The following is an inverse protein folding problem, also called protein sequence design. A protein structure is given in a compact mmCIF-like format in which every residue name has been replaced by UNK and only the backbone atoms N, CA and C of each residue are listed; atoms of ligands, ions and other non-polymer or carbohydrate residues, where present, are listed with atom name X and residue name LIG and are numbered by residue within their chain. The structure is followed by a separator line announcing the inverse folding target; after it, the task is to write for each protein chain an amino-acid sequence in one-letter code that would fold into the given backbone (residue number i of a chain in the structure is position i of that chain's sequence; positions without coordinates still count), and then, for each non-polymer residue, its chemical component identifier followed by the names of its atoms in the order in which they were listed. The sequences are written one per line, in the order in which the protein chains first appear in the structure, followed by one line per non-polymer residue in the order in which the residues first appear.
data_IF_031625191996
#
_entry.id   IF_031625191996
#
_cell.length_a   1.000
_cell.length_b   1.000
_cell.length_c   1.000
_cell.angle_alpha   90.00
_cell.angle_beta   90.00
_cell.angle_gamma   90.00
#
_symmetry.space_group_name_H-M   'P 1'
#
loop_
_entity.id
_entity.type
_entity.pdbx_description
1 polymer ?
#
# COMPACT_ATOMS: atom_id res chain seq x y z
N UNK A 1 2.58 -28.22 -1.54
CA UNK A 1 3.70 -26.82 -2.20
C UNK A 1 3.48 -26.72 -0.57
N UNK A 2 4.64 -26.16 -0.16
CA UNK A 2 4.56 -25.52 1.33
C UNK A 2 3.72 -24.43 1.39
N UNK A 3 3.16 -24.10 2.52
CA UNK A 3 2.20 -22.54 2.73
C UNK A 3 3.39 -21.82 3.02
N UNK A 4 3.17 -20.56 2.05
CA UNK A 4 4.90 -19.51 2.94
C UNK A 4 4.22 -19.59 4.56
N UNK A 5 4.99 -19.00 5.34
CA UNK A 5 4.70 -18.85 6.95
C UNK A 5 4.66 -16.96 6.71
N UNK A 6 5.41 -15.82 6.00
CA UNK A 6 4.52 -15.33 5.96
C UNK A 6 4.79 -14.57 4.20
N UNK A 7 4.44 -13.52 3.82
CA UNK A 7 4.34 -13.22 2.55
C UNK A 7 4.54 -11.39 2.55
N UNK A 8 5.48 -10.90 2.10
CA UNK A 8 5.59 -9.51 1.69
C UNK A 8 5.66 -9.31 0.08
N UNK A 9 5.78 -7.86 -0.30
CA UNK A 9 5.90 -6.94 -1.48
C UNK A 9 6.86 -6.47 -1.41
N UNK A 10 7.67 -6.22 -1.90
CA UNK A 10 9.00 -4.90 -1.92
C UNK A 10 8.94 -4.60 -3.37
N UNK A 11 8.84 -3.27 -2.94
CA UNK A 11 9.02 -2.39 -4.17
C UNK A 11 10.69 -1.30 -4.28
N UNK A 12 11.32 -1.37 -5.01
CA UNK A 12 12.60 -0.76 -5.38
C UNK A 12 12.40 0.82 -5.86
N UNK A 13 13.05 1.72 -5.30
CA UNK A 13 12.66 3.18 -5.79
C UNK A 13 13.08 3.13 -7.25
N UNK A 14 14.54 2.63 -7.73
CA UNK A 14 15.25 2.70 -9.15
C UNK A 14 14.16 1.36 -10.03
N UNK A 15 13.59 1.12 -9.76
CA UNK A 15 12.68 0.11 -10.24
C UNK A 15 11.19 -0.12 -9.96
N UNK A 16 10.62 1.00 -10.16
CA UNK A 16 9.53 1.26 -9.57
C UNK A 16 8.33 0.70 -9.69
N UNK A 17 8.39 0.25 -11.15
CA UNK A 17 7.39 -1.22 -11.92
C UNK A 17 7.57 -2.23 -11.83
N UNK A 18 8.68 -2.62 -11.01
CA UNK A 18 9.46 -3.82 -10.53
C UNK A 18 8.63 -3.97 -8.81
N UNK A 19 7.53 -5.03 -8.98
CA UNK A 19 7.62 -5.51 -7.85
C UNK A 19 7.80 -7.17 -7.46
N UNK A 20 8.85 -7.04 -6.27
CA UNK A 20 9.20 -8.75 -5.95
C UNK A 20 8.08 -9.31 -4.90
N UNK A 21 7.49 -10.42 -5.22
CA UNK A 21 7.03 -11.12 -3.94
C UNK A 21 7.86 -12.08 -3.36
N UNK A 22 8.14 -11.84 -2.02
CA UNK A 22 8.91 -12.43 -0.94
C UNK A 22 8.14 -12.93 0.05
N UNK A 23 8.37 -14.40 -0.32
CA UNK A 23 7.80 -15.41 0.76
C UNK A 23 8.94 -15.83 1.67
N UNK A 24 8.57 -16.29 3.14
CA UNK A 24 9.22 -17.13 3.88
C UNK A 24 8.77 -18.37 4.25
N UNK A 25 9.10 -19.47 3.58
CA UNK A 25 8.77 -20.39 3.41
C UNK A 25 9.72 -21.70 4.57
N UNK A 26 10.93 -21.42 5.24
CA UNK A 26 10.87 -21.90 6.20
C UNK A 26 12.10 -21.08 7.36
N UNK A 27 11.37 -20.96 8.45
CA UNK A 27 12.32 -19.95 9.63
C UNK A 27 13.30 -21.06 10.44
N UNK A 28 14.14 -20.52 10.99
CA UNK A 28 15.55 -21.42 11.23
C UNK A 28 16.96 -20.44 11.02
N UNK A 29 18.18 -21.02 11.37
CA UNK A 29 19.75 -20.18 11.57
C UNK A 29 19.54 -20.15 9.84
N UNK A 30 18.98 -20.82 9.21
CA UNK A 30 19.12 -20.18 7.50
C UNK A 30 17.62 -20.62 7.36
N UNK A 31 17.45 -19.35 6.77
CA UNK A 31 15.77 -19.20 6.17
C UNK A 31 15.36 -19.72 4.71
N UNK A 32 15.05 -20.44 4.49
CA UNK A 32 14.55 -20.35 2.69
C UNK A 32 13.36 -19.80 2.63
N UNK A 33 14.16 -18.36 1.80
CA UNK A 33 12.98 -17.43 0.91
C UNK A 33 13.02 -17.54 -1.05
N UNK A 34 11.69 -17.59 -0.84
CA UNK A 34 11.34 -17.25 -2.31
C UNK A 34 11.19 -15.79 -2.55
N UNK A 35 11.81 -15.44 -4.30
CA UNK A 35 11.50 -14.24 -4.54
C UNK A 35 11.29 -14.68 -5.56
N UNK A 36 9.82 -14.03 -5.88
CA UNK A 36 9.20 -14.15 -7.09
C UNK A 36 9.10 -15.74 -7.85
N UNK A 37 9.22 -16.57 -6.86
CA UNK A 37 9.14 -18.16 -7.05
C UNK A 37 10.72 -18.47 -7.19
N UNK A 38 11.76 -17.92 -7.25
CA UNK A 38 12.98 -18.59 -6.97
C UNK A 38 13.28 -18.47 -5.50
N UNK A 39 13.69 -20.09 -5.18
CA UNK A 39 13.79 -20.14 -3.75
C UNK A 39 15.36 -19.75 -3.62
N UNK A 40 15.86 -19.20 -2.25
CA UNK A 40 17.10 -19.16 -1.65
C UNK A 40 17.06 -19.14 -0.19
N UNK A 41 18.43 -19.58 -0.05
CA UNK A 41 19.12 -20.13 1.59
C UNK A 41 19.44 -19.12 1.69
N UNK A 42 18.81 -18.36 3.16
CA UNK A 42 19.39 -16.82 3.47
C UNK A 42 19.88 -17.17 4.57
N UNK A 43 21.22 -17.04 4.94
CA UNK A 43 22.35 -16.73 6.76
C UNK A 43 21.81 -15.44 6.77
N UNK A 44 21.61 -14.63 7.68
CA UNK A 44 21.44 -13.08 8.42
C UNK A 44 22.67 -13.11 9.47
N UNK A 45 23.68 -12.62 9.59
CA UNK A 45 23.94 -12.57 10.79
C UNK A 45 24.13 -11.05 11.19
N UNK A 46 23.70 -10.25 12.18
CA UNK A 46 23.31 -8.89 12.55
C UNK A 46 24.95 -8.47 13.14
N UNK A 47 25.50 -7.41 12.62
CA UNK A 47 26.84 -7.18 12.97
C UNK A 47 26.93 -5.66 13.35
N UNK A 48 26.79 -5.35 14.70
CA UNK A 48 26.91 -4.00 14.80
C UNK A 48 25.05 -3.02 14.71
N UNK A 49 25.08 -2.51 14.86
CA UNK A 49 23.78 -1.42 14.62
C UNK A 49 23.30 -1.36 12.96
N UNK A 50 23.40 -2.07 12.45
CA UNK A 50 23.21 -1.86 10.90
C UNK A 50 23.78 -2.88 9.70
N UNK A 51 24.73 -3.75 9.84
CA UNK A 51 25.51 -4.46 9.09
C UNK A 51 24.60 -5.84 9.18
N UNK A 52 24.01 -6.13 8.34
CA UNK A 52 23.65 -7.73 7.67
C UNK A 52 24.51 -8.37 6.64
N UNK A 53 25.02 -9.61 7.16
CA UNK A 53 25.80 -10.39 6.27
C UNK A 53 25.18 -11.47 5.71
N UNK A 54 24.22 -10.88 4.38
CA UNK A 54 23.77 -11.74 3.46
C UNK A 54 24.42 -12.75 3.02
N UNK A 55 24.33 -14.36 3.36
CA UNK A 55 24.86 -15.43 2.29
C UNK A 55 23.83 -15.83 1.36
N UNK A 56 24.16 -15.68 -0.22
CA UNK A 56 23.52 -15.76 -1.03
C UNK A 56 24.10 -16.60 -2.25
N UNK A 57 23.89 -18.27 -2.26
CA UNK A 57 24.33 -18.65 -2.96
C UNK A 57 26.33 -19.10 -2.40
N UNK A 58 26.20 -19.36 -1.25
CA UNK A 58 27.65 -19.09 -0.48
C UNK A 58 28.80 -17.87 -0.77
N UNK A 59 28.51 -16.59 -1.52
CA UNK A 59 28.86 -15.79 -1.04
C UNK A 59 27.94 -14.61 0.05
N UNK A 60 29.09 -13.90 0.53
CA UNK A 60 28.96 -13.19 1.25
C UNK A 60 28.84 -11.75 1.14
N UNK A 61 27.82 -11.13 1.23
CA UNK A 61 27.03 -9.53 0.76
C UNK A 61 26.99 -9.05 1.98
N UNK A 62 27.44 -8.01 2.62
CA UNK A 62 27.43 -7.14 3.39
C UNK A 62 26.69 -6.13 2.86
N UNK A 63 25.59 -5.78 3.54
CA UNK A 63 24.66 -4.71 3.44
C UNK A 63 24.33 -4.17 4.50
N UNK A 64 24.45 -3.04 4.55
CA UNK A 64 24.04 -1.96 5.40
C UNK A 64 22.22 -1.88 5.23
N UNK A 65 21.46 -1.31 6.49
CA UNK A 65 20.14 -1.71 6.35
C UNK A 65 19.72 -0.48 7.51
N UNK A 66 19.21 0.51 7.08
CA UNK A 66 18.68 1.70 7.71
C UNK A 66 17.11 1.66 7.17
N UNK A 67 16.02 1.98 9.16
CA UNK A 67 14.71 2.24 8.91
C UNK A 67 14.76 3.22 8.64
N UNK A 68 14.27 4.32 7.25
CA UNK A 68 13.25 5.30 7.17
C UNK A 68 12.17 5.98 7.63
N UNK A 69 11.10 4.75 7.62
CA UNK A 69 9.84 4.99 7.94
C UNK A 69 9.32 3.37 8.17
N UNK A 70 8.02 3.62 8.35
CA UNK A 70 7.46 2.20 9.31
C UNK A 70 7.69 0.95 7.84
N UNK A 71 7.31 1.40 6.40
CA UNK A 71 7.47 0.21 5.52
C UNK A 71 8.34 0.81 4.18
N UNK A 72 9.88 1.87 4.58
CA UNK A 72 10.57 2.10 3.90
C UNK A 72 11.93 2.04 4.54
N UNK A 73 13.02 0.93 3.60
CA UNK A 73 14.40 0.83 4.38
C UNK A 73 15.36 1.69 3.37
N UNK A 74 16.43 2.18 3.95
CA UNK A 74 17.32 2.54 2.44
C UNK A 74 18.58 1.10 2.84
N UNK A 75 18.67 0.53 2.13
CA UNK A 75 19.78 -0.52 1.51
C UNK A 75 20.78 0.32 1.15
N UNK A 76 22.01 -0.34 1.80
CA UNK A 76 23.41 0.31 1.22
C UNK A 76 24.28 -1.22 0.91
N UNK A 77 24.33 -1.31 -0.30
CA UNK A 77 25.12 -2.42 -0.58
C UNK A 77 26.68 -1.69 -1.66
N UNK A 78 27.64 -2.03 -1.25
CA UNK A 78 29.00 -1.81 -1.47
C UNK A 78 29.39 -0.26 -2.14
N UNK A 79 28.62 0.83 -1.50
CA UNK A 79 28.29 2.45 -1.83
C UNK A 79 27.25 2.60 -2.79
N UNK A 80 26.22 1.55 -3.38
CA UNK A 80 25.20 1.95 -4.21
C UNK A 80 24.25 2.00 -2.75
N UNK A 81 23.03 2.73 -3.03
CA UNK A 81 21.56 3.10 -2.04
C UNK A 81 20.65 2.81 -2.72
N UNK A 82 19.90 1.95 -1.87
CA UNK A 82 18.52 1.63 -2.88
C UNK A 82 17.75 1.61 -1.73
N UNK A 83 16.69 2.90 -1.87
CA UNK A 83 15.12 2.82 -1.09
C UNK A 83 14.51 1.31 -1.69
N UNK A 84 14.23 1.02 -0.30
CA UNK A 84 13.38 -0.60 -0.84
C UNK A 84 12.05 -0.45 0.43
N UNK A 85 10.66 0.04 -0.35
CA UNK A 85 9.68 -0.28 0.21
C UNK A 85 9.13 -1.93 0.55
N UNK A 86 8.76 -2.48 1.86
CA UNK A 86 8.31 -3.47 1.93
C UNK A 86 7.11 -3.62 2.74
N UNK A 87 5.90 -4.12 2.49
CA UNK A 87 4.75 -4.44 2.94
C UNK A 87 3.99 -5.47 2.19
N UNK A 88 3.32 -6.02 4.09
CA UNK A 88 2.81 -7.40 4.02
C UNK A 88 1.46 -7.47 3.03
N UNK A 89 1.29 -8.38 3.36
CA UNK A 89 0.05 -8.92 2.40
C UNK A 89 -1.08 -8.41 2.81
N UNK A 90 -1.32 -8.64 3.92
CA UNK A 90 -3.04 -7.58 4.60
C UNK A 90 -2.83 -6.39 4.23
N UNK A 91 -1.66 -5.40 4.60
CA UNK A 91 -1.64 -4.00 3.97
C UNK A 91 -1.80 -3.90 2.35
N UNK A 92 -0.90 -4.97 1.43
CA UNK A 92 -1.65 -5.02 -0.13
C UNK A 92 -2.67 -5.03 -0.23
N UNK A 93 -3.57 -6.02 0.66
CA UNK A 93 -5.36 -6.14 0.42
C UNK A 93 -5.51 -5.30 0.57
N UNK A 94 -5.44 -4.66 1.17
CA UNK A 94 -6.05 -3.19 1.56
C UNK A 94 -5.78 -1.97 0.91
N UNK A 95 -4.72 -1.60 0.54
CA UNK A 95 -4.01 -0.96 -0.57
C UNK A 95 -4.96 -1.23 -1.90
N UNK A 96 -4.51 -2.48 -2.15
CA UNK A 96 -5.13 -2.77 -3.76
C UNK A 96 -6.76 -2.87 -3.71
N UNK A 97 -7.32 -2.89 -2.75
CA UNK A 97 -8.90 -2.83 -2.80
C UNK A 97 -9.33 -1.24 -3.42
N UNK A 98 -8.31 -0.18 -2.49
CA UNK A 98 -8.37 1.44 -2.66
C UNK A 98 -8.41 1.93 -4.23
N UNK A 99 -7.14 0.51 -4.41
CA UNK A 99 -6.58 1.22 -5.95
C UNK A 99 -7.00 0.19 -7.11
N UNK A 100 -7.97 -0.59 -6.71
CA UNK A 100 -8.75 -1.23 -8.30
C UNK A 100 -9.62 -0.19 -8.92
N UNK A 101 -9.26 0.18 -10.19
CA UNK A 101 -10.11 0.62 -10.74
C UNK A 101 -11.26 0.41 -11.63
N UNK A 102 -12.43 0.81 -10.89
CA UNK A 102 -13.67 -0.05 -10.01
C UNK A 102 -14.31 0.22 -11.61
N UNK A 103 -14.12 -0.26 -12.76
CA UNK A 103 -14.84 -0.26 -13.79
C UNK A 103 -16.04 -0.19 -14.04
N UNK A 104 -16.71 0.91 -14.38
CA UNK A 104 -18.38 1.20 -14.20
C UNK A 104 -19.06 1.91 -13.23
N UNK A 105 -20.34 2.02 -13.35
CA UNK A 105 -21.16 2.54 -12.19
C UNK A 105 -20.71 2.36 -10.83
N UNK A 106 -20.00 3.16 -10.13
CA UNK A 106 -19.24 2.73 -8.46
C UNK A 106 -20.71 4.27 -7.77
N UNK A 107 -20.51 3.16 -6.54
CA UNK A 107 -20.86 3.46 -5.16
C UNK A 107 -20.55 4.13 -4.30
N UNK A 108 -20.22 5.56 -4.11
CA UNK A 108 -18.91 6.11 -3.02
C UNK A 108 -20.05 6.23 -1.59
N UNK A 109 -19.76 5.39 -0.82
CA UNK A 109 -20.00 5.12 0.82
C UNK A 109 -19.05 5.69 1.87
N UNK A 110 -19.86 6.00 2.78
CA UNK A 110 -19.30 6.85 4.07
C UNK A 110 -18.10 6.01 4.40
N UNK A 111 -16.63 5.53 4.66
CA UNK A 111 -16.16 4.55 5.18
C UNK A 111 -15.79 4.65 6.64
N UNK A 112 -15.97 5.47 6.89
CA UNK A 112 -16.36 5.71 8.26
C UNK A 112 -17.88 7.12 9.24
N UNK A 113 -18.09 6.81 10.24
CA UNK A 113 -19.00 7.77 10.52
C UNK A 113 -18.74 8.95 10.86
N UNK A 114 -19.24 10.12 10.47
CA UNK A 114 -18.73 12.01 10.87
C UNK A 114 -19.32 12.78 9.95
N UNK A 115 -18.87 14.21 9.92
CA UNK A 115 -20.05 14.91 9.11
C UNK A 115 -19.20 15.07 7.97
N UNK A 116 -19.96 15.85 6.79
CA UNK A 116 -19.46 16.31 5.59
C UNK A 116 -19.17 17.28 6.01
N UNK A 117 -17.86 17.86 5.66
CA UNK A 117 -17.51 19.72 5.79
C UNK A 117 -17.95 20.15 4.62
N UNK A 118 -17.00 19.57 3.37
CA UNK A 118 -17.61 20.19 2.36
C UNK A 118 -17.79 19.01 1.01
N UNK A 119 -18.67 19.63 -0.23
CA UNK A 119 -18.71 19.07 -1.21
C UNK A 119 -17.76 19.52 -1.95
N UNK A 120 -17.00 18.72 -2.98
CA UNK A 120 -16.03 19.32 -4.25
C UNK A 120 -16.74 19.46 -5.34
N UNK A 121 -17.78 18.21 -5.60
CA UNK A 121 -18.11 18.17 -6.85
C UNK A 121 -19.89 18.02 -7.00
N UNK A 122 -20.36 18.47 -8.32
CA UNK A 122 -21.90 18.29 -8.33
C UNK A 122 -22.14 16.95 -9.60
N UNK A 123 -23.50 16.80 -9.55
CA UNK A 123 -23.69 16.11 -10.63
C UNK A 123 -23.54 16.71 -11.81
N UNK A 124 -22.81 15.68 -12.85
CA UNK A 124 -22.40 16.35 -14.16
C UNK A 124 -21.01 16.72 -14.62
N UNK A 125 -19.80 16.78 -13.72
CA UNK A 125 -18.87 17.23 -13.19
C UNK A 125 -18.03 15.78 -13.99
N UNK A 126 -16.77 16.21 -14.34
CA UNK A 126 -15.72 15.20 -14.69
C UNK A 126 -14.74 14.89 -13.86
N UNK A 127 -14.88 13.56 -13.18
CA UNK A 127 -13.30 13.22 -12.42
C UNK A 127 -12.57 12.59 -12.90
N UNK A 128 -11.72 12.51 -12.50
CA UNK A 128 -10.24 11.17 -12.81
C UNK A 128 -10.22 10.53 -11.31
N UNK A 129 -9.77 9.83 -11.37
CA UNK A 129 -9.05 8.85 -10.30
C UNK A 129 -8.60 9.32 -9.47
N UNK A 130 -8.42 9.32 -7.84
CA UNK A 130 -7.82 10.27 -7.33
C UNK A 130 -8.73 11.92 -6.84
N UNK A 131 -9.05 12.29 -7.85
CA UNK A 131 -10.05 13.57 -7.77
C UNK A 131 -11.06 13.39 -6.23
N UNK A 132 -10.11 14.59 -5.43
CA UNK A 132 -11.34 14.59 -4.23
C UNK A 132 -12.74 15.07 -4.75
N UNK A 133 -13.64 14.19 -4.04
CA UNK A 133 -15.17 14.42 -4.50
C UNK A 133 -15.81 15.13 -2.87
N UNK A 134 -15.18 14.77 -2.00
CA UNK A 134 -15.81 15.54 -0.70
C UNK A 134 -14.72 15.37 0.33
N UNK A 135 -14.99 15.99 1.64
CA UNK A 135 -14.59 16.30 2.74
C UNK A 135 -14.98 16.12 4.43
N UNK A 136 -14.74 14.83 4.44
CA UNK A 136 -15.62 14.14 5.67
C UNK A 136 -14.53 14.16 7.36
N UNK A 137 -15.40 14.75 8.00
CA UNK A 137 -14.78 15.26 9.38
C UNK A 137 -14.80 14.05 10.48
N UNK A 138 -13.82 12.88 10.97
CA UNK A 138 -14.69 12.55 12.00
C UNK A 138 -13.13 12.49 12.63
N UNK A 139 -13.54 12.83 13.70
CA UNK A 139 -12.90 12.37 14.94
C UNK A 139 -11.83 13.44 15.23
N UNK A 140 -11.99 14.88 14.94
CA UNK A 140 -11.38 16.01 14.58
C UNK A 140 -9.99 16.21 13.30
N UNK A 141 -10.20 15.10 12.65
CA UNK A 141 -9.39 15.02 11.51
C UNK A 141 -10.61 14.94 10.20
N UNK A 142 -9.92 15.70 9.16
CA UNK A 142 -10.11 15.74 8.37
C UNK A 142 -9.80 14.52 7.16
N UNK A 143 -10.96 13.89 6.12
CA UNK A 143 -10.24 12.71 5.64
C UNK A 143 -11.65 12.77 3.99
N UNK A 144 -10.34 13.25 2.94
CA UNK A 144 -10.63 13.75 1.78
C UNK A 144 -11.06 12.00 1.13
N UNK A 145 -12.44 12.25 0.73
CA UNK A 145 -13.16 11.02 -0.16
C UNK A 145 -12.74 11.13 -1.58
N UNK A 146 -12.04 10.68 -2.15
CA UNK A 146 -11.41 10.93 -3.97
C UNK A 146 -12.32 9.89 -4.48
N UNK A 147 -12.45 10.04 -6.34
CA UNK A 147 -12.80 9.25 -7.19
C UNK A 147 -12.39 7.83 -6.68
N UNK A 148 -12.91 6.42 -7.10
CA UNK A 148 -12.17 5.47 -7.20
C UNK A 148 -11.66 5.56 -8.90
N UNK A 149 -12.44 6.00 -9.42
CA UNK A 149 -12.13 5.82 -11.16
C UNK A 149 -12.28 7.49 -11.95
N UNK A 150 -12.15 6.91 -12.99
CA UNK A 150 -12.25 8.29 -13.97
C UNK A 150 -13.58 8.13 -14.61
N UNK A 151 -14.82 8.90 -14.34
CA UNK A 151 -15.69 9.46 -15.02
C UNK A 151 -16.61 10.61 -14.68
N UNK A 152 -17.87 10.56 -14.77
CA UNK A 152 -19.01 12.01 -14.45
C UNK A 152 -19.41 11.16 -13.44
N UNK A 153 -19.89 12.31 -12.34
CA UNK A 153 -20.49 12.48 -11.25
C UNK A 153 -21.92 12.31 -11.47
N UNK A 154 -22.59 10.92 -11.64
CA UNK A 154 -24.11 10.80 -11.55
C UNK A 154 -25.16 11.76 -10.99
N UNK A 155 -24.64 11.04 -9.42
CA UNK A 155 -25.86 11.44 -8.60
C UNK A 155 -24.62 11.91 -7.20
N UNK A 156 -25.22 13.20 -6.41
CA UNK A 156 -24.78 13.56 -4.72
C UNK A 156 -26.16 13.28 -3.72
N UNK A 157 -25.86 13.23 -3.32
CA UNK A 157 -27.21 12.39 -1.81
C UNK A 157 -26.32 13.40 -0.84
N UNK A 158 -25.34 13.85 -0.62
CA UNK A 158 -25.00 14.51 0.61
C UNK A 158 -25.23 16.25 0.46
N UNK A 159 -25.06 16.84 1.34
CA UNK A 159 -24.80 18.19 1.58
C UNK A 159 -23.31 18.73 2.75
N UNK A 160 -23.18 20.21 2.35
CA UNK A 160 -22.35 20.60 3.79
C UNK A 160 -22.93 20.29 5.28
N UNK A 161 -22.45 19.84 5.64
CA UNK A 161 -22.70 20.07 7.43
C UNK A 161 -23.84 18.83 7.42
N UNK A 162 -23.88 17.43 6.65
CA UNK A 162 -24.46 16.40 6.80
C UNK A 162 -23.95 15.29 8.16
N UNK A 163 -24.82 14.31 8.58
CA UNK A 163 -24.05 13.62 9.38
C UNK A 163 -23.88 12.31 8.70
N UNK A 164 -23.16 11.41 8.52
CA UNK A 164 -23.33 10.41 7.84
C UNK A 164 -22.62 8.97 8.66
N UNK A 165 -22.93 7.98 8.47
CA UNK A 165 -22.60 6.66 9.30
C UNK A 165 -21.93 5.70 7.96
N UNK A 166 -21.46 4.77 8.35
CA UNK A 166 -20.70 3.28 7.97
C UNK A 166 -21.10 3.00 7.06
N UNK A 167 -20.93 2.70 5.60
CA UNK A 167 -21.99 2.66 4.25
C UNK A 167 -22.99 3.40 4.19
N UNK A 168 -23.62 4.69 4.67
CA UNK A 168 -24.24 5.75 3.81
C UNK A 168 -23.87 5.76 2.57
N UNK A 169 -24.86 6.04 1.69
CA UNK A 169 -24.88 6.21 -0.05
C UNK A 169 -24.32 7.74 -0.19
N UNK A 170 -23.05 8.08 -0.63
CA UNK A 170 -23.01 9.83 -0.58
C UNK A 170 -22.74 10.34 -2.23
N UNK A 171 -22.49 9.32 -3.17
CA UNK A 171 -22.28 9.66 -4.43
C UNK A 171 -22.46 8.52 -5.17
N UNK A 172 -22.48 8.98 -6.42
CA UNK A 172 -22.36 7.70 -7.13
C UNK A 172 -21.64 8.91 -8.84
N UNK A 173 -20.73 7.48 -9.22
CA UNK A 173 -19.58 7.94 -9.97
C UNK A 173 -19.26 6.64 -11.14
N UNK A 174 -19.59 7.61 -12.97
CA UNK A 174 -20.08 6.52 -13.68
C UNK A 174 -19.12 6.79 -15.48
#
# INVERSE_FOLDING_TARGET
MSKALATYFATVNDMPDTEFKVEILEDGPVKKVSVNGKIYNVDYNVGGDSIYSIILNHKSHGVQISNISDDVYEVKNKGDYFQVQVIDELKKMRLSRIQSVAVGRQVITAQMPGVILKVNVKAGDEVKAGTPLCVLVAMKMENEIRSPIDGVVKEVFITDGDKVSVNDKMMVVE
#
